data_IF_242914759548
#
_entry.id   IF_242914759548
#
_cell.length_a   1.000
_cell.length_b   1.000
_cell.length_c   1.000
_cell.angle_alpha   90.00
_cell.angle_beta   90.00
_cell.angle_gamma   90.00
#
_symmetry.space_group_name_H-M   'P 1'
#
loop_
_entity.id
_entity.type
_entity.pdbx_description
1 polymer ?
#
# COMPACT_ATOMS: atom_id res chain seq x y z
N UNK A 1 14.13 28.06 4.55
CA UNK A 1 13.94 26.53 4.79
C UNK A 1 15.18 26.32 4.00
N UNK A 2 15.77 25.33 4.70
CA UNK A 2 17.17 24.28 4.50
C UNK A 2 17.03 23.37 4.19
N UNK A 3 17.59 22.27 3.12
CA UNK A 3 17.42 21.21 2.99
C UNK A 3 18.10 20.84 3.33
N UNK A 4 18.09 19.49 4.03
CA UNK A 4 18.71 18.59 4.43
C UNK A 4 19.10 17.32 3.71
N UNK A 5 20.70 16.84 3.27
CA UNK A 5 20.52 16.00 2.44
C UNK A 5 20.17 14.68 2.73
N UNK A 6 19.33 13.88 1.83
CA UNK A 6 19.25 12.29 2.27
C UNK A 6 20.38 11.34 2.02
N UNK A 7 20.47 10.39 2.57
CA UNK A 7 21.05 9.32 2.66
C UNK A 7 20.55 8.39 1.06
N UNK A 8 21.42 7.10 1.26
CA UNK A 8 21.24 6.15 -0.30
C UNK A 8 20.14 5.61 -0.23
N UNK A 9 19.28 5.57 0.43
CA UNK A 9 17.81 5.43 1.27
C UNK A 9 16.51 6.35 0.59
N UNK A 10 17.06 7.89 0.34
CA UNK A 10 16.55 8.80 0.16
C UNK A 10 15.56 9.41 1.44
N UNK A 11 16.60 8.68 2.54
CA UNK A 11 15.74 9.24 3.84
C UNK A 11 16.59 10.32 4.72
N UNK A 12 16.14 10.93 5.01
CA UNK A 12 16.82 12.04 6.07
C UNK A 12 16.99 11.75 7.72
N UNK A 13 18.76 11.96 7.66
CA UNK A 13 18.85 11.06 9.42
C UNK A 13 19.38 12.04 10.09
N UNK A 14 19.25 11.29 11.31
CA UNK A 14 19.54 12.45 12.14
C UNK A 14 20.89 13.10 12.24
N UNK A 15 21.66 12.69 11.47
CA UNK A 15 23.60 13.24 11.85
C UNK A 15 23.36 14.28 10.78
N UNK A 16 23.35 14.14 9.72
CA UNK A 16 23.06 15.29 8.45
C UNK A 16 21.92 16.35 9.40
N UNK A 17 20.88 16.49 9.93
CA UNK A 17 19.95 17.26 10.65
C UNK A 17 20.81 17.75 11.49
N UNK A 18 21.42 17.44 12.65
CA UNK A 18 22.13 17.80 13.90
C UNK A 18 23.65 18.92 13.08
N UNK A 19 24.12 18.43 12.56
CA UNK A 19 25.42 19.01 11.67
C UNK A 19 24.33 20.38 11.37
N UNK A 20 23.70 20.34 10.63
CA UNK A 20 22.82 21.77 10.10
C UNK A 20 22.46 22.59 10.85
N UNK A 21 21.98 21.52 11.92
CA UNK A 21 21.20 23.06 13.05
C UNK A 21 22.35 23.80 13.77
N UNK A 22 23.53 22.91 13.97
CA UNK A 22 25.14 23.60 14.86
C UNK A 22 25.15 24.43 13.52
N UNK A 23 25.73 23.99 12.94
CA UNK A 23 26.05 25.68 11.92
C UNK A 23 25.15 26.66 11.32
N UNK A 24 23.96 26.01 11.76
CA UNK A 24 23.06 27.43 11.65
C UNK A 24 23.27 28.27 12.91
N UNK A 25 23.56 27.30 14.02
CA UNK A 25 23.51 28.27 15.74
C UNK A 25 25.17 29.27 15.48
N UNK A 26 26.00 28.17 14.96
CA UNK A 26 27.48 28.68 14.99
C UNK A 26 27.14 30.22 14.14
N UNK A 27 26.52 30.31 13.32
CA UNK A 27 26.11 31.53 12.47
C UNK A 27 24.95 32.50 12.92
N UNK A 28 24.48 32.12 14.03
CA UNK A 28 23.79 32.99 14.83
C UNK A 28 22.25 32.79 14.54
N UNK A 29 21.82 31.87 13.39
CA UNK A 29 20.46 31.48 13.12
C UNK A 29 20.51 30.98 14.22
N UNK A 30 18.62 30.83 14.14
CA UNK A 30 17.92 29.93 15.28
C UNK A 30 16.89 29.48 14.74
N UNK A 31 17.33 27.65 14.18
CA UNK A 31 16.51 26.81 14.13
C UNK A 31 15.44 26.52 15.06
N UNK A 32 13.97 26.63 14.27
CA UNK A 32 12.64 26.65 15.06
C UNK A 32 11.93 25.30 14.71
N UNK A 33 12.30 24.67 13.75
CA UNK A 33 11.07 23.48 12.83
C UNK A 33 11.66 22.67 12.02
N UNK A 34 11.77 21.39 11.93
CA UNK A 34 11.52 20.21 11.17
C UNK A 34 10.54 19.43 10.77
N UNK A 35 10.59 19.48 9.43
CA UNK A 35 9.56 18.61 8.52
C UNK A 35 10.14 17.38 8.55
N UNK A 36 9.54 16.26 9.19
CA UNK A 36 10.20 14.66 8.85
C UNK A 36 9.38 14.31 7.63
N UNK A 37 9.79 14.00 6.90
CA UNK A 37 8.37 13.08 5.62
C UNK A 37 8.29 11.54 5.60
N UNK A 38 7.10 10.66 6.07
CA UNK A 38 6.66 9.78 5.80
C UNK A 38 5.93 9.37 4.52
N UNK A 39 6.74 8.71 3.55
CA UNK A 39 6.49 8.81 2.05
C UNK A 39 6.03 9.88 1.66
N UNK A 40 7.84 10.27 1.00
CA UNK A 40 8.05 11.29 -0.11
C UNK A 40 7.15 11.24 -1.00
N UNK A 41 7.03 12.37 -2.17
CA UNK A 41 6.44 12.27 -2.95
C UNK A 41 7.28 11.48 -4.29
N UNK A 42 8.50 11.82 -4.38
CA UNK A 42 9.23 11.04 -5.27
C UNK A 42 9.08 9.90 -5.37
N UNK A 43 9.72 8.75 -4.56
CA UNK A 43 10.20 7.73 -4.45
C UNK A 43 9.42 6.44 -2.96
N UNK A 44 8.28 7.92 -2.45
CA UNK A 44 7.80 7.24 -1.10
C UNK A 44 8.85 6.56 -0.15
N UNK A 45 10.16 7.37 0.24
CA UNK A 45 11.35 7.09 1.30
C UNK A 45 10.18 7.69 2.32
N UNK A 46 11.00 7.26 3.47
CA UNK A 46 10.58 7.08 4.62
C UNK A 46 11.80 7.89 5.49
N UNK A 47 11.65 8.94 6.43
CA UNK A 47 12.54 9.73 7.41
C UNK A 47 12.67 8.76 8.63
N UNK A 48 14.24 8.83 8.49
CA UNK A 48 13.97 8.11 10.57
C UNK A 48 13.59 8.98 11.29
N UNK A 49 12.36 8.81 11.57
CA UNK A 49 12.03 9.94 12.42
C UNK A 49 12.34 9.52 14.30
N UNK A 50 12.95 8.37 14.66
CA UNK A 50 13.64 8.29 15.77
C UNK A 50 14.98 8.99 16.22
N UNK A 51 15.70 9.01 15.18
CA UNK A 51 16.94 10.00 14.91
C UNK A 51 16.49 11.25 14.74
N UNK A 52 15.71 11.97 14.07
CA UNK A 52 15.08 13.50 13.73
C UNK A 52 14.21 13.40 14.88
N UNK A 53 13.67 13.07 15.76
CA UNK A 53 13.20 13.63 16.76
C UNK A 53 13.92 13.38 17.82
N UNK A 54 14.74 12.57 18.27
CA UNK A 54 15.88 12.80 19.26
C UNK A 54 16.44 14.32 19.03
N UNK A 55 17.08 14.54 17.64
CA UNK A 55 17.48 15.84 17.17
C UNK A 55 16.74 17.14 18.00
N UNK A 56 15.93 17.02 17.71
CA UNK A 56 14.58 18.07 17.57
C UNK A 56 14.15 18.35 19.22
N UNK A 57 14.16 17.32 19.80
CA UNK A 57 14.28 17.22 21.22
C UNK A 57 15.18 17.79 21.65
N UNK A 58 16.40 17.48 21.60
CA UNK A 58 18.03 18.27 21.86
C UNK A 58 18.08 19.72 22.13
N UNK A 59 17.35 20.16 21.09
CA UNK A 59 17.74 21.63 19.93
C UNK A 59 16.08 22.37 20.40
N UNK A 60 15.13 21.68 20.62
CA UNK A 60 13.52 22.27 21.54
C UNK A 60 13.49 22.97 20.20
N UNK A 61 13.04 22.36 18.90
CA UNK A 61 12.46 22.48 17.51
C UNK A 61 11.03 21.96 17.66
N UNK A 62 10.16 22.74 16.86
CA UNK A 62 9.04 21.81 16.83
C UNK A 62 9.03 21.01 15.53
N UNK A 63 8.52 19.59 15.85
CA UNK A 63 8.83 18.74 14.90
C UNK A 63 7.62 18.12 14.14
N UNK A 64 7.64 18.85 13.05
CA UNK A 64 6.01 18.17 12.26
C UNK A 64 6.44 17.20 10.71
N UNK A 65 5.42 16.00 11.44
CA UNK A 65 5.39 14.99 10.25
C UNK A 65 4.46 14.97 9.24
N UNK A 66 4.91 14.83 8.22
CA UNK A 66 4.31 14.87 6.89
C UNK A 66 4.39 13.45 6.35
N UNK A 67 3.20 13.08 6.79
CA UNK A 67 2.39 11.44 5.99
C UNK A 67 1.39 11.69 4.50
N UNK A 68 1.15 13.15 4.35
CA UNK A 68 0.24 13.34 3.45
C UNK A 68 -0.56 11.39 2.45
N UNK A 69 0.30 11.00 2.33
CA UNK A 69 -0.12 9.94 1.44
C UNK A 69 0.36 8.54 2.43
N UNK A 70 1.71 8.06 3.13
CA UNK A 70 1.32 6.94 3.85
C UNK A 70 0.90 6.55 4.99
N UNK A 71 0.36 7.90 5.58
CA UNK A 71 -0.40 8.08 6.65
C UNK A 71 -1.60 7.32 6.72
N UNK A 72 -2.30 6.80 5.29
CA UNK A 72 -3.15 6.10 5.24
C UNK A 72 -3.06 5.06 5.48
N UNK A 73 -1.91 4.68 5.31
CA UNK A 73 -1.61 2.68 5.37
C UNK A 73 -1.03 2.25 6.69
N UNK A 74 -1.00 3.38 7.34
CA UNK A 74 -0.95 2.83 9.11
C UNK A 74 -2.31 2.66 10.00
N UNK A 75 -3.46 2.59 9.52
CA UNK A 75 -4.28 1.85 9.69
C UNK A 75 -4.18 0.78 9.90
N UNK A 76 -2.98 0.03 8.62
CA UNK A 76 -2.58 -1.23 8.81
C UNK A 76 -1.35 -1.55 9.76
N UNK A 77 -1.81 -2.33 10.92
CA UNK A 77 -0.14 -2.71 12.43
C UNK A 77 1.17 -2.57 11.61
N UNK A 78 1.06 -3.77 10.63
CA UNK A 78 2.17 -3.97 9.73
C UNK A 78 3.16 -2.63 8.92
N UNK A 79 2.67 -1.71 8.87
CA UNK A 79 3.12 -0.60 8.16
C UNK A 79 3.50 0.30 9.16
N UNK A 80 2.92 0.02 10.59
CA UNK A 80 3.51 1.49 11.63
C UNK A 80 5.09 1.14 12.05
N UNK A 81 6.19 0.17 11.35
CA UNK A 81 7.22 0.07 11.52
C UNK A 81 8.30 1.44 11.39
N UNK A 82 7.31 2.20 10.71
CA UNK A 82 7.83 3.54 10.13
C UNK A 82 7.53 4.99 11.20
N UNK A 83 6.51 4.54 11.96
CA UNK A 83 6.05 5.32 12.76
C UNK A 83 6.82 5.19 14.19
N UNK A 84 7.87 4.31 14.42
CA UNK A 84 9.15 4.62 15.09
C UNK A 84 9.69 6.51 15.64
N UNK A 85 9.15 6.32 16.80
CA UNK A 85 9.56 8.11 16.78
C UNK A 85 8.78 9.43 16.77
N UNK A 86 7.33 8.63 16.50
CA UNK A 86 5.90 9.72 16.07
C UNK A 86 5.83 10.42 18.09
N UNK A 87 5.81 9.80 18.78
CA UNK A 87 5.81 10.42 20.42
C UNK A 87 6.73 11.68 20.66
N UNK A 88 7.35 11.70 19.58
CA UNK A 88 8.20 12.73 19.94
C UNK A 88 7.82 13.97 18.74
N UNK A 89 7.16 13.83 17.74
CA UNK A 89 6.11 14.90 16.91
C UNK A 89 5.19 16.13 17.49
N UNK A 90 5.59 17.17 17.26
CA UNK A 90 4.48 17.83 17.83
C UNK A 90 3.21 18.48 17.01
N UNK A 91 3.42 17.53 15.57
CA UNK A 91 2.56 17.75 14.57
C UNK A 91 2.02 16.76 13.73
N UNK A 92 1.21 15.90 13.03
CA UNK A 92 1.62 14.84 12.17
C UNK A 92 0.06 15.42 11.28
N UNK A 93 0.72 15.37 9.85
CA UNK A 93 -1.31 15.44 8.55
C UNK A 93 -1.01 14.27 7.88
N UNK A 94 -2.20 13.91 7.78
CA UNK A 94 -2.27 13.06 6.48
C UNK A 94 -3.68 13.30 5.56
N UNK A 95 -3.50 12.70 4.73
CA UNK A 95 -4.58 13.48 3.65
C UNK A 95 -5.66 11.65 3.38
N UNK A 96 -6.65 11.70 4.31
CA UNK A 96 -7.03 10.55 3.84
C UNK A 96 -7.94 11.04 2.51
N UNK A 97 -7.90 11.87 1.79
CA UNK A 97 -8.21 12.17 0.14
C UNK A 97 -6.90 11.65 -0.94
N UNK A 98 -6.22 11.22 -0.47
CA UNK A 98 -5.15 10.84 -1.33
C UNK A 98 -5.66 8.69 -1.34
N UNK A 99 -5.77 8.53 -0.21
CA UNK A 99 -5.62 6.71 -0.32
C UNK A 99 -6.40 5.99 0.96
N UNK A 100 -7.43 6.86 1.64
CA UNK A 100 -8.63 6.46 2.16
C UNK A 100 -10.15 6.28 1.63
N UNK A 101 -9.78 6.90 0.26
CA UNK A 101 -10.98 7.08 -0.43
C UNK A 101 -12.10 8.44 -0.03
N UNK A 102 -12.19 9.02 0.80
CA UNK A 102 -12.93 10.14 0.87
C UNK A 102 -12.08 10.97 0.14
N UNK A 103 -13.35 11.60 -1.22
CA UNK A 103 -12.77 12.84 -2.27
C UNK A 103 -12.51 13.81 -1.63
N UNK A 104 -11.63 14.45 -2.14
CA UNK A 104 -11.04 16.01 -1.93
C UNK A 104 -12.25 17.04 -1.67
N UNK A 105 -11.81 17.73 -0.54
CA UNK A 105 -10.43 18.01 -0.17
C UNK A 105 -10.66 17.06 1.42
N UNK A 106 -9.97 16.74 1.77
CA UNK A 106 -10.48 16.26 3.48
C UNK A 106 -8.30 15.80 3.74
N UNK A 107 -8.12 16.63 4.99
CA UNK A 107 -6.61 16.67 5.23
C UNK A 107 -6.82 16.87 6.77
N UNK A 108 -6.18 15.86 7.43
CA UNK A 108 -6.10 15.68 8.83
C UNK A 108 -5.25 15.95 9.47
N UNK A 109 -4.96 17.00 9.99
CA UNK A 109 -3.94 17.25 11.12
C UNK A 109 -4.24 17.21 12.65
N UNK A 110 -2.91 16.47 13.27
CA UNK A 110 -3.07 16.39 14.77
C UNK A 110 -1.80 17.31 14.83
N UNK A 111 -2.56 17.86 16.41
CA UNK A 111 -0.95 18.63 16.97
C UNK A 111 -1.19 18.11 18.63
N UNK A 112 -0.01 18.27 19.33
CA UNK A 112 0.01 17.44 20.46
C UNK A 112 -0.22 18.98 21.16
N UNK A 113 -0.02 19.77 21.37
CA UNK A 113 -0.11 20.56 21.94
C UNK A 113 -1.19 22.17 21.35
N UNK A 114 -2.61 22.34 21.14
CA UNK A 114 -3.81 22.59 20.12
C UNK A 114 -3.51 24.37 20.79
N UNK A 115 -2.88 24.76 22.22
CA UNK A 115 -2.50 26.10 22.63
C UNK A 115 -1.64 26.61 21.87
N UNK A 116 -1.10 26.23 20.91
CA UNK A 116 0.44 26.67 20.43
C UNK A 116 -0.15 27.35 19.07
N UNK A 117 -1.23 26.31 18.52
CA UNK A 117 -2.17 27.02 17.38
C UNK A 117 -2.96 27.82 17.72
N UNK A 118 -3.68 27.65 18.72
CA UNK A 118 -4.53 29.15 19.32
C UNK A 118 -3.89 30.02 19.48
N UNK A 119 -3.08 30.00 19.93
CA UNK A 119 -1.91 31.52 20.17
C UNK A 119 -1.42 31.76 18.74
N UNK A 120 -1.33 31.33 17.73
CA UNK A 120 -1.08 31.72 16.54
C UNK A 120 -2.15 32.74 15.77
N UNK A 121 -3.56 31.94 15.83
CA UNK A 121 -4.70 32.20 14.87
C UNK A 121 -5.62 33.12 16.02
N UNK A 122 -5.51 33.22 17.43
CA UNK A 122 -6.83 33.70 17.86
C UNK A 122 -6.90 34.96 17.50
N UNK A 123 -8.24 35.46 17.67
CA UNK A 123 -9.01 36.58 17.30
C UNK A 123 -10.15 36.44 18.17
N UNK A 124 -10.58 37.66 18.58
CA UNK A 124 -11.34 37.89 19.95
C UNK A 124 -12.37 38.89 19.25
N UNK A 125 -13.40 39.32 17.96
CA UNK A 125 -14.50 40.32 17.91
C UNK A 125 -15.64 39.75 18.76
N UNK A 126 -16.11 40.39 19.04
CA UNK A 126 -17.60 40.42 19.80
C UNK A 126 -18.46 39.68 19.18
N UNK A 127 -18.53 40.01 17.86
CA UNK A 127 -19.40 39.17 17.26
C UNK A 127 -19.11 37.52 16.74
N UNK A 128 -18.29 37.56 17.15
CA UNK A 128 -17.69 35.48 16.90
C UNK A 128 -18.06 34.68 18.42
N UNK A 129 -18.41 35.73 19.68
CA UNK A 129 -18.44 35.23 21.06
C UNK A 129 -19.61 34.61 21.41
N UNK A 130 -19.44 33.68 22.65
CA UNK A 130 -20.95 32.83 22.70
C UNK A 130 -20.33 32.27 24.28
N UNK A 131 -21.72 31.93 24.58
CA UNK A 131 -21.85 31.38 25.58
C UNK A 131 -20.91 30.46 26.38
N UNK A 132 -20.47 29.84 25.51
CA UNK A 132 -19.63 28.60 25.88
C UNK A 132 -18.35 28.81 24.93
N UNK A 133 -17.57 30.33 24.94
CA UNK A 133 -16.31 30.94 24.59
C UNK A 133 -15.15 30.21 26.07
N UNK A 134 -14.61 29.61 25.68
CA UNK A 134 -13.40 29.24 26.98
C UNK A 134 -13.64 27.57 27.14
N UNK A 135 -14.93 26.98 27.07
CA UNK A 135 -15.27 25.69 27.35
C UNK A 135 -15.60 24.87 25.79
N UNK A 136 -15.95 25.36 25.14
CA UNK A 136 -16.27 24.35 23.95
C UNK A 136 -14.97 24.93 23.16
N UNK A 137 -14.41 23.66 21.93
CA UNK A 137 -13.64 23.92 21.37
C UNK A 137 -13.98 24.72 20.17
N UNK A 138 -13.02 26.12 19.98
CA UNK A 138 -13.69 26.53 18.37
C UNK A 138 -12.56 26.43 17.18
N UNK A 139 -12.55 25.25 16.57
CA UNK A 139 -11.49 25.53 15.27
C UNK A 139 -11.58 26.35 14.60
N UNK A 140 -12.31 27.54 14.52
CA UNK A 140 -11.42 29.05 14.13
C UNK A 140 -10.08 29.11 14.23
N UNK A 141 -9.32 29.02 15.41
CA UNK A 141 -8.41 29.15 16.20
C UNK A 141 -7.22 28.23 15.66
N UNK A 142 -7.70 26.91 14.97
CA UNK A 142 -7.11 26.32 15.18
C UNK A 142 -6.51 26.31 12.85
N UNK A 143 -7.14 26.82 12.54
CA UNK A 143 -7.17 26.92 11.17
C UNK A 143 -6.92 28.54 10.40
N UNK A 144 -6.40 28.43 9.25
CA UNK A 144 -5.82 30.20 8.60
C UNK A 144 -6.88 30.97 8.55
N UNK A 145 -8.22 30.38 8.09
CA UNK A 145 -9.71 31.05 7.69
C UNK A 145 -10.68 31.04 8.60
N UNK A 146 -11.29 31.82 8.57
CA UNK A 146 -12.41 31.83 9.56
C UNK A 146 -13.64 30.55 9.72
N UNK A 147 -14.18 31.07 8.11
CA UNK A 147 -15.13 29.52 8.23
C UNK A 147 -14.31 28.05 7.66
N UNK A 148 -15.18 27.38 8.06
CA UNK A 148 -15.48 25.78 7.36
C UNK A 148 -16.69 24.76 7.12
N UNK A 149 -16.43 24.39 6.15
CA UNK A 149 -17.37 23.21 6.08
C UNK A 149 -17.52 22.05 6.48
N UNK A 150 -18.83 21.56 6.63
CA UNK A 150 -18.69 20.07 7.35
C UNK A 150 -18.26 19.08 6.83
N UNK A 151 -16.43 19.20 6.70
CA UNK A 151 -15.84 17.69 6.23
C UNK A 151 -15.83 16.45 6.83
N UNK A 152 -16.57 16.37 7.95
CA UNK A 152 -16.54 15.32 8.52
C UNK A 152 -17.37 14.54 8.22
N UNK A 153 -18.48 14.79 7.71
CA UNK A 153 -19.74 14.13 7.57
C UNK A 153 -19.40 13.08 6.51
N UNK A 154 -18.66 13.69 5.43
CA UNK A 154 -17.98 12.37 4.30
C UNK A 154 -17.12 11.69 4.94
N UNK A 155 -16.18 12.02 5.67
CA UNK A 155 -15.17 11.24 6.55
C UNK A 155 -16.02 9.97 7.25
N UNK A 156 -16.72 10.10 8.22
CA UNK A 156 -17.48 9.53 8.77
C UNK A 156 -18.26 8.86 8.51
N UNK A 157 -19.05 9.33 6.58
CA UNK A 157 -19.46 7.49 5.94
C UNK A 157 -18.69 6.99 5.65
N UNK A 158 -17.76 7.32 5.20
CA UNK A 158 -16.29 6.12 4.66
C UNK A 158 -15.88 5.50 5.90
N UNK A 159 -15.62 5.74 6.63
CA UNK A 159 -15.19 5.13 8.07
C UNK A 159 -16.50 3.85 8.64
N UNK A 160 -17.67 4.65 8.04
CA UNK A 160 -18.64 3.37 9.13
C UNK A 160 -19.34 2.19 7.81
N UNK A 161 -19.43 3.09 6.60
CA UNK A 161 -19.86 2.51 5.31
C UNK A 161 -18.39 0.88 5.05
N UNK A 162 -16.96 0.76 5.21
CA UNK A 162 -16.07 0.76 4.57
C UNK A 162 -15.90 -0.39 5.81
N UNK A 163 -15.55 0.25 7.22
CA UNK A 163 -15.26 -0.20 8.38
C UNK A 163 -13.87 -0.06 7.95
N UNK A 164 -13.09 -0.25 9.29
CA UNK A 164 -11.97 -0.37 9.55
C UNK A 164 -11.00 -1.61 8.81
N UNK A 165 -11.77 -2.74 9.06
CA UNK A 165 -11.56 -4.16 7.85
C UNK A 165 -11.07 -3.98 6.37
N UNK A 166 -12.47 -3.11 6.11
CA UNK A 166 -12.49 -3.06 4.54
C UNK A 166 -11.34 -1.94 4.00
N UNK A 167 -11.33 -0.69 4.61
CA UNK A 167 -10.02 0.41 4.30
C UNK A 167 -9.25 -0.17 4.48
N UNK A 168 -8.32 -1.21 5.63
CA UNK A 168 -6.84 -1.97 5.94
C UNK A 168 -7.03 -3.11 4.46
N UNK A 169 -8.55 -4.03 3.89
CA UNK A 169 -8.07 -4.20 2.34
C UNK A 169 -7.67 -3.32 1.52
N UNK A 170 -7.87 -2.68 1.16
CA UNK A 170 -7.86 -1.92 0.26
C UNK A 170 -6.57 -1.49 0.10
N UNK A 171 -5.62 -0.90 1.46
CA UNK A 171 -4.50 -0.59 1.60
C UNK A 171 -3.64 -1.84 1.00
N UNK A 172 -3.69 -2.67 1.84
CA UNK A 172 -3.45 -4.17 1.62
C UNK A 172 -3.29 -4.66 -0.02
N UNK A 173 -4.28 -4.38 -0.80
CA UNK A 173 -4.38 -4.53 -2.17
C UNK A 173 -3.83 -3.72 -2.84
N UNK A 174 -3.36 -2.26 -2.64
CA UNK A 174 -2.84 -1.65 -3.51
C UNK A 174 -1.61 -2.03 -3.08
N UNK A 175 -0.82 -2.14 -1.85
CA UNK A 175 0.26 -2.54 -1.57
C UNK A 175 0.48 -4.27 -2.93
N UNK A 176 -0.36 -5.37 -2.63
CA UNK A 176 -0.23 -6.15 -3.61
C UNK A 176 0.22 -6.41 -4.71
N UNK A 177 -0.62 -4.99 -5.82
CA UNK A 177 -0.82 -4.98 -7.12
C UNK A 177 0.57 -4.26 -6.98
N UNK A 178 1.19 -3.11 -6.48
CA UNK A 178 2.61 -2.50 -6.73
C UNK A 178 4.12 -3.34 -6.56
N UNK A 179 3.48 -4.51 -5.55
CA UNK A 179 4.85 -5.56 -5.85
C UNK A 179 4.47 -6.45 -7.26
N UNK A 180 3.30 -6.71 -8.11
CA UNK A 180 3.38 -7.37 -8.78
C UNK A 180 4.07 -6.48 -10.25
N UNK A 181 3.35 -5.34 -10.10
CA UNK A 181 4.22 -4.11 -10.89
C UNK A 181 5.37 -4.05 -10.68
N UNK A 182 6.24 -4.11 -9.70
CA UNK A 182 7.83 -4.43 -9.31
C UNK A 182 8.63 -5.51 -10.21
N UNK A 183 7.84 -6.64 -9.51
CA UNK A 183 8.45 -8.00 -10.64
C UNK A 183 8.41 -7.74 -11.61
N UNK A 184 7.05 -7.35 -12.13
CA UNK A 184 7.35 -7.31 -13.96
C UNK A 184 8.54 -6.00 -14.63
N UNK A 185 8.43 -4.95 -13.64
CA UNK A 185 9.64 -4.12 -14.43
C UNK A 185 10.86 -5.01 -13.64
N UNK A 186 11.17 -5.74 -12.55
CA UNK A 186 12.44 -6.31 -12.62
C UNK A 186 12.79 -7.36 -13.32
N UNK A 187 12.13 -7.90 -14.13
CA UNK A 187 12.19 -9.29 -15.62
C UNK A 187 12.48 -8.75 -16.83
N UNK A 188 12.15 -7.15 -16.38
CA UNK A 188 12.81 -6.90 -18.00
C UNK A 188 14.11 -5.97 -17.78
N UNK A 189 14.88 -6.83 -17.84
CA UNK A 189 16.78 -5.98 -18.17
C UNK A 189 16.61 -4.78 -18.69
N UNK A 190 15.96 -4.23 -19.52
CA UNK A 190 15.71 -3.13 -20.42
C UNK A 190 15.62 -1.53 -19.07
N UNK A 191 14.84 -2.26 -17.90
CA UNK A 191 14.52 -1.49 -17.07
C UNK A 191 15.48 -1.51 -15.65
N UNK A 192 15.25 -0.89 -14.52
CA UNK A 192 15.85 -0.67 -13.11
C UNK A 192 14.99 0.20 -12.46
N UNK A 193 15.35 0.01 -11.05
CA UNK A 193 14.32 0.70 -10.29
C UNK A 193 15.50 1.35 -9.03
N UNK A 194 15.35 2.79 -9.51
CA UNK A 194 16.23 3.33 -8.65
C UNK A 194 16.15 3.52 -7.08
N UNK A 195 15.03 3.21 -6.71
CA UNK A 195 14.75 3.53 -5.24
C UNK A 195 13.24 2.21 -5.02
N UNK A 196 13.24 1.75 -3.48
CA UNK A 196 13.32 0.62 -2.83
C UNK A 196 11.23 0.87 -3.23
N UNK A 197 10.85 0.02 -3.52
CA UNK A 197 9.31 0.27 -3.26
C UNK A 197 8.95 0.03 -1.79
N UNK A 198 7.96 0.81 -2.06
CA UNK A 198 7.05 1.36 -0.52
C UNK A 198 5.67 1.44 -0.68
N UNK A 199 5.17 0.52 0.06
CA UNK A 199 3.54 1.16 -0.31
C UNK A 199 3.07 0.57 -1.81
N UNK A 200 2.28 1.70 -2.47
CA UNK A 200 1.65 1.51 -3.40
C UNK A 200 2.51 2.13 -4.95
N UNK A 201 3.86 2.88 -4.61
CA UNK A 201 4.47 3.60 -5.53
C UNK A 201 5.52 2.82 -5.72
N UNK A 202 5.68 2.51 -7.23
CA UNK A 202 7.08 2.13 -8.14
C UNK A 202 7.44 3.19 -8.99
N UNK A 203 9.03 3.52 -8.29
CA UNK A 203 9.84 4.41 -9.20
C UNK A 203 10.51 3.32 -10.31
N UNK A 204 10.63 3.63 -11.62
CA UNK A 204 11.12 2.91 -12.78
C UNK A 204 11.69 3.46 -13.47
N UNK A 205 12.93 3.11 -14.14
CA UNK A 205 13.32 3.66 -15.78
C UNK A 205 13.74 2.84 -16.67
N UNK A 206 13.97 3.89 -17.64
CA UNK A 206 15.32 2.61 -18.82
C UNK A 206 16.29 3.15 -18.24
N UNK A 207 17.15 2.03 -18.38
CA UNK A 207 18.89 1.60 -18.05
C UNK A 207 19.42 2.82 -18.86
N UNK A 208 20.43 3.90 -18.83
CA UNK A 208 20.58 4.64 -19.92
C UNK A 208 20.80 5.75 -19.28
N UNK A 209 20.75 7.30 -20.39
CA UNK A 209 20.83 8.47 -20.11
C UNK A 209 18.90 8.83 -20.09
N UNK A 210 19.12 9.86 -19.09
CA UNK A 210 17.74 10.15 -18.63
C UNK A 210 16.55 11.01 -19.87
N UNK A 211 17.48 10.98 -21.14
CA UNK A 211 16.34 11.60 -22.37
C UNK A 211 15.67 10.36 -22.53
N UNK A 212 16.17 9.53 -22.62
CA UNK A 212 15.36 7.88 -23.17
C UNK A 212 14.27 7.35 -22.01
N UNK A 213 14.17 8.04 -20.94
CA UNK A 213 13.33 7.25 -19.78
C UNK A 213 11.97 8.57 -20.40
N UNK A 214 12.81 10.10 -20.27
CA UNK A 214 11.87 11.14 -20.41
C UNK A 214 11.00 10.95 -22.10
N UNK A 215 11.56 10.53 -23.53
CA UNK A 215 11.41 10.69 -24.46
C UNK A 215 9.95 8.92 -24.43
N UNK A 216 10.36 8.25 -23.28
CA UNK A 216 9.44 7.08 -23.35
C UNK A 216 8.02 7.36 -22.00
N UNK A 217 8.41 8.60 -21.43
CA UNK A 217 7.36 8.87 -20.73
C UNK A 217 6.23 9.67 -21.64
N UNK A 218 6.82 10.65 -22.29
CA UNK A 218 6.36 11.57 -23.45
C UNK A 218 5.39 11.29 -24.02
N UNK A 219 5.87 9.73 -24.89
CA UNK A 219 5.26 8.96 -25.64
C UNK A 219 3.94 8.18 -24.85
N UNK A 220 3.87 7.48 -23.54
CA UNK A 220 2.82 6.88 -22.50
C UNK A 220 1.72 7.98 -22.55
N UNK A 221 2.06 9.38 -22.23
CA UNK A 221 1.49 10.27 -22.00
C UNK A 221 0.52 10.87 -23.11
N UNK A 222 1.20 10.68 -23.90
CA UNK A 222 0.96 11.65 -25.39
C UNK A 222 -0.34 10.46 -26.07
N UNK A 223 -0.20 9.06 -26.02
CA UNK A 223 -1.24 7.88 -26.50
C UNK A 223 -1.86 7.63 -25.62
N UNK A 224 -1.96 8.50 -24.30
CA UNK A 224 -3.37 8.65 -23.54
C UNK A 224 -3.79 7.81 -22.71
N UNK A 225 -2.98 5.94 -23.25
CA UNK A 225 -3.95 4.75 -22.71
C UNK A 225 -3.63 4.34 -20.84
N UNK A 226 -2.65 5.44 -20.50
CA UNK A 226 -2.27 5.67 -19.18
C UNK A 226 -1.22 6.71 -18.61
N UNK A 227 -1.75 7.42 -17.60
CA UNK A 227 -0.90 8.54 -17.10
C UNK A 227 0.08 8.49 -15.78
N UNK A 228 1.42 8.79 -16.41
CA UNK A 228 2.56 8.59 -15.15
C UNK A 228 2.90 10.06 -15.10
N UNK A 229 3.87 10.67 -13.96
CA UNK A 229 4.50 11.68 -13.69
C UNK A 229 5.87 11.32 -13.62
N UNK A 230 6.67 12.24 -14.07
CA UNK A 230 7.77 12.07 -13.65
C UNK A 230 8.79 12.57 -12.06
N UNK A 231 9.69 12.31 -11.53
CA UNK A 231 10.52 12.76 -11.04
C UNK A 231 12.07 12.86 -10.71
N UNK A 232 13.02 13.68 -10.42
CA UNK A 232 14.21 13.31 -10.40
C UNK A 232 14.95 12.86 -8.93
N UNK A 233 15.61 11.71 -9.40
CA UNK A 233 16.64 10.89 -7.60
C UNK A 233 18.12 11.13 -8.12
N UNK A 234 18.60 11.72 -7.20
CA UNK A 234 20.07 11.98 -7.59
C UNK A 234 20.39 12.33 -8.63
N UNK A 235 19.33 13.47 -9.49
CA UNK A 235 19.60 13.77 -10.50
C UNK A 235 19.09 12.71 -11.59
N UNK A 236 18.44 11.43 -11.58
CA UNK A 236 18.02 10.63 -12.15
C UNK A 236 16.59 10.88 -12.69
N UNK A 237 16.68 10.77 -13.94
CA UNK A 237 15.04 10.51 -14.40
C UNK A 237 14.04 9.10 -13.94
N UNK A 238 12.98 9.55 -13.42
CA UNK A 238 12.49 8.43 -13.02
C UNK A 238 10.96 8.71 -13.53
N UNK A 239 10.38 7.47 -13.70
CA UNK A 239 8.65 7.48 -13.76
C UNK A 239 7.97 6.92 -12.36
N UNK A 240 7.28 7.44 -11.91
CA UNK A 240 6.11 7.10 -11.00
C UNK A 240 5.36 6.17 -11.60
N UNK A 241 4.89 4.82 -11.00
CA UNK A 241 4.24 4.14 -11.18
C UNK A 241 3.10 4.14 -9.97
N UNK A 242 1.72 4.69 -10.25
CA UNK A 242 0.88 4.34 -8.75
C UNK A 242 -0.35 3.84 -8.54
N UNK A 243 -0.23 3.15 -8.16
CA UNK A 243 -1.40 2.31 -7.67
C UNK A 243 -3.01 3.16 -7.19
N UNK A 244 -4.17 3.56 -7.59
CA UNK A 244 -4.76 4.46 -7.48
C UNK A 244 -6.45 3.53 -7.37
N UNK A 245 -6.83 3.46 -8.23
CA UNK A 245 -8.37 3.23 -8.21
C UNK A 245 -8.73 1.66 -7.53
N UNK A 246 -9.34 2.09 -6.81
CA UNK A 246 -10.56 0.92 -5.73
C UNK A 246 -10.55 -0.50 -6.62
N UNK A 247 -10.57 -0.27 -8.00
CA UNK A 247 -10.99 -0.93 -8.45
C UNK A 247 -9.93 -1.57 -9.29
N UNK A 248 -8.92 -1.31 -9.12
CA UNK A 248 -7.60 -2.14 -10.20
C UNK A 248 -7.50 -3.53 -9.69
N UNK A 249 -7.09 -4.24 -10.99
CA UNK A 249 -7.05 -5.40 -11.02
C UNK A 249 -5.59 -6.35 -11.29
N UNK A 250 -5.35 -7.29 -11.18
CA UNK A 250 -4.24 -7.71 -12.21
C UNK A 250 -4.10 -7.37 -13.31
N UNK A 251 -4.95 -7.81 -14.46
CA UNK A 251 -4.94 -7.30 -15.53
C UNK A 251 -4.86 -6.18 -16.18
N UNK A 252 -5.54 -4.58 -15.30
CA UNK A 252 -4.91 -3.82 -15.30
C UNK A 252 -3.32 -3.34 -15.21
N UNK A 253 -2.98 -4.07 -13.96
CA UNK A 253 -1.42 -3.84 -14.16
C UNK A 253 -0.58 -4.94 -15.16
N UNK A 254 -0.71 -5.58 -15.66
CA UNK A 254 -0.10 -6.11 -16.69
C UNK A 254 -0.74 -5.35 -17.84
N UNK A 255 -1.58 -4.93 -18.06
CA UNK A 255 -1.77 -4.01 -19.38
C UNK A 255 -1.34 -3.16 -19.28
N UNK A 256 -1.08 -2.03 -18.28
CA UNK A 256 -0.09 -0.96 -18.01
C UNK A 256 0.93 -1.04 -18.86
N UNK A 257 1.82 -2.59 -17.78
CA UNK A 257 3.18 -2.71 -18.20
C UNK A 257 3.29 -3.10 -19.71
N UNK A 258 2.52 -3.83 -20.20
CA UNK A 258 2.73 -4.09 -21.66
C UNK A 258 2.80 -2.96 -23.00
N UNK A 259 1.93 -1.90 -22.14
CA UNK A 259 1.52 -0.44 -22.84
C UNK A 259 3.10 0.22 -23.04
N UNK A 260 3.49 0.27 -21.81
CA UNK A 260 5.27 0.37 -21.24
C UNK A 260 6.16 -0.51 -21.90
N UNK A 261 5.78 -1.48 -21.91
CA UNK A 261 7.03 -2.25 -22.83
C UNK A 261 6.72 -2.39 -24.29
N UNK A 262 6.02 -2.04 -24.52
CA UNK A 262 5.63 -1.84 -26.16
C UNK A 262 6.43 -0.47 -26.60
N UNK A 263 6.29 0.70 -25.87
CA UNK A 263 6.61 2.06 -26.08
C UNK A 263 8.11 2.20 -25.87
N UNK A 264 8.16 1.45 -24.41
CA UNK A 264 9.89 1.46 -24.62
C UNK A 264 10.33 0.78 -25.34
N UNK A 265 9.92 -0.42 -26.45
CA UNK A 265 10.69 -0.76 -27.47
C UNK A 265 10.68 -0.03 -28.45
N UNK A 266 9.43 1.04 -28.83
CA UNK A 266 9.46 1.73 -30.20
C UNK A 266 10.88 2.75 -29.77
N UNK A 267 10.99 3.30 -29.07
CA UNK A 267 11.93 4.83 -28.05
C UNK A 267 13.34 4.29 -28.38
N UNK A 268 13.38 2.68 -27.93
CA UNK A 268 14.55 2.54 -28.36
C UNK A 268 15.32 2.09 -29.82
N UNK A 269 14.27 1.29 -30.39
CA UNK A 269 14.23 1.11 -31.91
C UNK A 269 14.68 2.86 -32.81
N UNK A 270 13.89 3.76 -32.31
CA UNK A 270 13.92 4.94 -33.03
C UNK A 270 15.21 5.57 -32.68
N UNK A 271 15.90 5.35 -31.44
CA UNK A 271 16.99 5.72 -30.68
C UNK A 271 18.36 4.99 -31.15
N UNK A 272 18.22 3.67 -31.90
CA UNK A 272 19.20 3.03 -32.09
C UNK A 272 19.83 2.14 -30.89
N UNK A 273 18.92 2.41 -29.96
CA UNK A 273 20.01 2.01 -28.59
C UNK A 273 19.46 0.53 -28.11
N UNK A 274 20.67 -0.37 -27.86
CA UNK A 274 20.43 -1.85 -27.56
C UNK A 274 21.01 -1.77 -26.17
N UNK A 275 19.82 -2.60 -24.96
CA UNK A 275 20.10 -2.42 -23.58
C UNK A 275 20.58 -3.49 -23.41
N UNK A 276 22.16 -4.04 -23.27
CA UNK A 276 22.61 -5.40 -23.30
C UNK A 276 22.15 -6.26 -21.89
N UNK A 277 21.73 -7.66 -21.83
CA UNK A 277 21.83 -8.35 -21.00
C UNK A 277 23.29 -8.91 -20.40
N UNK A 278 23.96 -8.77 -20.67
CA UNK A 278 25.62 -9.04 -20.57
C UNK A 278 26.10 -8.42 -19.42
N UNK A 279 26.23 -9.15 -17.89
CA UNK A 279 27.12 -9.07 -17.04
C UNK A 279 28.34 -8.88 -17.86
N UNK A 280 29.14 -8.30 -17.78
CA UNK A 280 30.57 -8.41 -17.95
C UNK A 280 31.19 -9.12 -16.82
N UNK A 281 31.97 -10.05 -17.11
CA UNK A 281 32.61 -11.10 -15.77
C UNK A 281 33.88 -9.77 -14.96
N UNK A 282 34.56 -8.84 -15.93
CA UNK A 282 35.39 -8.12 -15.03
C UNK A 282 34.82 -7.33 -13.97
N UNK A 283 33.59 -6.36 -14.17
CA UNK A 283 33.18 -5.56 -13.82
C UNK A 283 32.39 -6.76 -12.24
N UNK A 284 31.90 -7.70 -12.21
CA UNK A 284 31.69 -8.89 -11.47
C UNK A 284 32.70 -8.68 -10.36
N UNK A 285 34.10 -8.80 -10.83
CA UNK A 285 35.47 -8.97 -10.47
C UNK A 285 35.95 -7.90 -9.49
N UNK A 286 35.92 -6.20 -9.76
CA UNK A 286 35.87 -5.18 -9.81
C UNK A 286 34.78 -4.97 -8.56
N UNK A 287 33.70 -5.59 -8.47
CA UNK A 287 32.94 -5.23 -7.11
C UNK A 287 33.14 -6.30 -6.08
N UNK A 288 33.77 -7.33 -6.53
CA UNK A 288 33.61 -8.26 -5.19
C UNK A 288 35.80 -8.98 -5.48
N UNK A 289 36.70 -8.57 -5.00
CA UNK A 289 38.03 -9.40 -4.86
C UNK A 289 38.04 -10.55 -5.03
N UNK A 290 37.03 -11.24 -4.06
CA UNK A 290 36.87 -12.77 -4.21
C UNK A 290 36.21 -13.44 -4.46
N UNK A 291 35.46 -12.85 -6.02
CA UNK A 291 34.90 -13.34 -7.11
C UNK A 291 35.84 -13.80 -7.78
N UNK A 292 35.70 -15.52 -7.65
CA UNK A 292 36.83 -16.16 -8.38
C UNK A 292 37.59 -17.19 -7.88
N UNK A 293 37.32 -16.81 -5.79
CA UNK A 293 38.36 -17.95 -5.63
C UNK A 293 37.46 -18.66 -5.02
N UNK A 294 36.46 -18.77 -4.98
CA UNK A 294 35.42 -20.26 -4.95
C UNK A 294 35.23 -20.71 -5.98
N UNK A 295 35.89 -20.61 -7.19
CA UNK A 295 35.75 -21.47 -8.54
C UNK A 295 37.56 -22.39 -8.37
N UNK A 296 38.47 -21.98 -7.43
CA UNK A 296 39.67 -22.53 -7.24
C UNK A 296 39.32 -23.93 -6.64
N UNK A 297 38.60 -23.53 -5.57
CA UNK A 297 38.29 -25.06 -4.11
C UNK A 297 37.18 -25.91 -4.77
N UNK A 298 36.40 -25.97 -5.75
CA UNK A 298 35.81 -26.97 -6.54
C UNK A 298 36.67 -27.95 -6.86
N UNK A 299 37.44 -27.67 -7.26
CA UNK A 299 38.66 -29.06 -7.82
C UNK A 299 39.18 -29.67 -6.81
N UNK A 300 39.56 -29.51 -5.64
CA UNK A 300 39.55 -29.96 -4.22
C UNK A 300 38.91 -31.40 -4.28
N UNK A 301 39.32 -32.65 -4.27
CA UNK A 301 38.76 -33.58 -3.58
C UNK A 301 37.73 -33.95 -2.22
N UNK A 302 38.84 -33.27 -1.06
CA UNK A 302 38.30 -33.22 0.32
C UNK A 302 37.96 -31.74 1.01
N UNK A 303 37.57 -30.79 0.23
CA UNK A 303 36.84 -29.86 0.96
C UNK A 303 35.21 -30.02 1.35
N UNK A 304 34.69 -29.34 2.34
CA UNK A 304 33.27 -30.04 3.05
C UNK A 304 32.51 -29.00 1.66
N UNK A 305 31.81 -29.52 0.85
CA UNK A 305 31.16 -28.41 -0.07
C UNK A 305 30.05 -27.81 0.62
N UNK A 306 30.25 -26.69 1.36
CA UNK A 306 29.73 -25.81 1.50
C UNK A 306 28.70 -24.98 0.38
N UNK A 307 28.32 -25.20 0.36
CA UNK A 307 27.05 -24.92 -1.13
C UNK A 307 26.28 -23.78 -0.49
N UNK A 308 26.61 -22.72 -1.25
CA UNK A 308 26.30 -21.38 -1.16
C UNK A 308 24.96 -21.56 -1.88
N UNK A 309 23.95 -21.41 -1.40
CA UNK A 309 22.70 -21.68 -2.42
C UNK A 309 22.37 -20.56 -2.89
N UNK A 310 23.10 -19.23 -3.20
CA UNK A 310 22.66 -17.79 -3.15
C UNK A 310 22.74 -18.11 -4.90
N UNK A 311 23.18 -18.64 -5.77
CA UNK A 311 23.64 -18.60 -7.27
C UNK A 311 22.71 -19.76 -7.97
N UNK A 312 22.30 -21.00 -7.95
CA UNK A 312 21.60 -21.80 -8.13
C UNK A 312 20.12 -21.44 -8.28
N UNK A 313 19.75 -20.34 -7.95
CA UNK A 313 18.25 -20.11 -7.72
C UNK A 313 17.78 -18.95 -8.93
N UNK A 314 18.86 -18.87 -9.99
CA UNK A 314 18.38 -17.44 -10.57
C UNK A 314 18.06 -17.69 -12.17
N UNK A 315 18.73 -18.73 -12.83
CA UNK A 315 18.52 -19.85 -13.74
C UNK A 315 17.60 -21.27 -13.69
N UNK A 316 16.65 -21.32 -14.34
CA UNK A 316 15.71 -22.87 -14.02
C UNK A 316 14.91 -22.96 -13.20
N UNK A 317 13.76 -21.81 -13.10
CA UNK A 317 12.59 -22.17 -12.37
C UNK A 317 11.64 -22.55 -12.55
N UNK A 318 11.34 -23.23 -14.13
CA UNK A 318 10.18 -24.08 -14.93
C UNK A 318 10.76 -25.27 -15.16
N UNK A 319 12.19 -25.78 -15.37
CA UNK A 319 12.34 -27.44 -15.69
C UNK A 319 13.00 -28.01 -14.42
N UNK A 320 13.27 -27.08 -13.24
CA UNK A 320 14.09 -27.82 -12.36
C UNK A 320 12.61 -28.35 -10.99
N UNK A 321 11.90 -27.78 -11.14
CA UNK A 321 10.48 -27.87 -10.12
C UNK A 321 9.65 -29.65 -10.26
N UNK A 322 9.86 -29.32 -11.84
CA UNK A 322 8.90 -30.59 -12.55
C UNK A 322 9.78 -31.68 -12.85
N UNK A 323 10.61 -32.17 -12.54
CA UNK A 323 11.36 -33.32 -12.52
C UNK A 323 11.68 -33.39 -11.04
N UNK A 324 12.04 -32.81 -10.04
CA UNK A 324 12.90 -33.04 -8.89
C UNK A 324 11.75 -33.57 -7.63
N UNK A 325 10.51 -32.92 -8.06
CA UNK A 325 9.29 -33.42 -7.43
C UNK A 325 8.04 -34.29 -8.08
N UNK A 326 8.20 -35.14 -9.48
CA UNK A 326 8.07 -36.28 -9.61
C UNK A 326 8.13 -37.73 -8.55
N UNK A 327 9.57 -37.59 -7.89
CA UNK A 327 9.34 -38.58 -7.06
C UNK A 327 8.76 -38.25 -5.45
N UNK A 328 8.78 -36.99 -5.14
CA UNK A 328 8.27 -36.70 -3.75
C UNK A 328 6.92 -36.80 -3.56
N UNK A 329 6.18 -38.09 -3.38
CA UNK A 329 4.72 -38.36 -2.70
C UNK A 329 5.22 -37.83 -1.25
N UNK A 330 4.49 -36.71 -1.23
CA UNK A 330 3.72 -35.72 0.08
C UNK A 330 2.79 -36.57 0.29
N UNK A 331 3.07 -37.79 1.26
CA UNK A 331 1.98 -38.21 1.28
C UNK A 331 1.47 -37.72 2.88
N UNK A 332 0.36 -36.60 2.77
CA UNK A 332 -0.32 -36.27 3.79
C UNK A 332 -0.87 -37.47 4.53
N UNK A 333 0.09 -38.64 5.43
CA UNK A 333 -1.02 -39.21 6.77
C UNK A 333 -2.02 -38.47 7.67
N UNK A 334 -3.47 -38.22 7.33
CA UNK A 334 -3.99 -37.58 8.20
C UNK A 334 -4.24 -38.49 9.73
N UNK A 335 -3.94 -37.59 10.73
CA UNK A 335 -4.29 -38.36 11.99
C UNK A 335 -5.39 -39.05 12.12
N UNK A 336 -5.51 -40.28 13.04
CA UNK A 336 -6.65 -41.07 12.89
C UNK A 336 -7.74 -40.34 13.72
N UNK A 337 -7.52 -38.81 14.78
CA UNK A 337 -8.55 -38.01 15.30
C UNK A 337 -9.48 -37.33 14.26
N UNK A 338 -8.56 -36.95 13.06
CA UNK A 338 -9.16 -35.78 12.10
C UNK A 338 -9.84 -36.71 11.36
N UNK A 339 -9.53 -38.16 10.66
CA UNK A 339 -10.36 -38.85 9.73
C UNK A 339 -11.82 -39.28 11.13
N UNK A 340 -11.88 -39.40 12.00
CA UNK A 340 -13.18 -40.07 13.03
C UNK A 340 -14.39 -38.69 13.20
N UNK A 341 -13.45 -37.44 13.06
CA UNK A 341 -14.31 -36.12 13.42
C UNK A 341 -15.05 -36.19 11.88
N UNK A 342 -14.61 -36.43 10.78
CA UNK A 342 -15.07 -35.88 9.39
C UNK A 342 -16.38 -36.57 9.09
N UNK A 343 -15.32 -38.23 9.72
CA UNK A 343 -16.63 -39.58 9.21
C UNK A 343 -17.69 -38.95 10.62
N UNK A 344 -17.80 -38.26 11.74
CA UNK A 344 -18.32 -38.31 12.79
C UNK A 344 -19.84 -36.86 11.86
N UNK A 345 -18.57 -35.87 11.01
CA UNK A 345 -19.78 -34.95 10.50
C UNK A 345 -20.85 -35.67 9.46
N UNK A 346 -20.16 -36.29 8.87
CA UNK A 346 -21.05 -36.82 7.41
C UNK A 346 -22.18 -37.59 8.11
N UNK A 347 -21.76 -38.63 8.86
CA UNK A 347 -22.92 -39.27 9.68
C UNK A 347 -23.84 -38.77 10.23
N UNK A 348 -23.59 -37.22 10.56
CA UNK A 348 -24.82 -36.64 11.93
C UNK A 348 -26.25 -35.93 11.18
N UNK A 349 -26.33 -35.76 9.68
CA UNK A 349 -27.46 -35.36 9.37
C UNK A 349 -27.35 -34.25 9.59
N UNK A 350 -26.61 -33.03 10.84
CA UNK A 350 -26.89 -31.67 11.58
C UNK A 350 -26.38 -30.93 10.55
N UNK A 351 -26.52 -29.42 10.71
CA UNK A 351 -25.91 -28.46 9.67
C UNK A 351 -24.77 -27.69 10.91
N UNK A 352 -24.02 -27.93 10.76
CA UNK A 352 -22.94 -26.86 11.34
C UNK A 352 -22.38 -26.13 10.42
N UNK A 353 -21.09 -25.29 11.55
CA UNK A 353 -20.82 -23.90 11.14
C UNK A 353 -19.52 -23.89 9.92
N UNK A 354 -19.29 -22.92 9.54
CA UNK A 354 -18.55 -22.65 8.23
C UNK A 354 -16.99 -23.15 8.22
N UNK A 355 -16.69 -23.42 9.44
CA UNK A 355 -15.41 -23.39 10.16
C UNK A 355 -15.37 -25.02 9.65
N UNK A 356 -16.58 -25.93 10.26
CA UNK A 356 -16.22 -27.20 9.98
C UNK A 356 -16.69 -27.55 8.51
N UNK A 357 -17.33 -26.98 7.74
CA UNK A 357 -17.11 -27.09 6.30
C UNK A 357 -15.78 -27.58 5.73
N UNK A 358 -15.01 -26.31 5.93
CA UNK A 358 -13.31 -26.13 5.45
C UNK A 358 -12.69 -27.85 5.47
N UNK A 359 -13.11 -28.18 6.60
CA UNK A 359 -12.47 -29.40 7.09
C UNK A 359 -13.07 -30.54 5.99
N UNK A 360 -14.26 -30.34 5.62
CA UNK A 360 -14.88 -31.21 4.42
C UNK A 360 -14.48 -30.82 3.21
N UNK A 361 -14.12 -30.13 2.80
CA UNK A 361 -13.80 -29.57 1.39
C UNK A 361 -12.27 -29.98 0.91
N UNK A 362 -11.25 -29.93 1.94
CA UNK A 362 -10.42 -30.10 2.00
C UNK A 362 -9.90 -31.76 1.30
N UNK A 363 -10.88 -32.50 1.83
CA UNK A 363 -11.16 -34.07 1.45
C UNK A 363 -11.58 -34.40 -0.21
N UNK A 364 -12.24 -33.64 -0.30
CA UNK A 364 -13.02 -33.63 -1.67
C UNK A 364 -12.23 -33.43 -3.07
N UNK A 365 -11.04 -32.07 -2.66
CA UNK A 365 -10.40 -31.48 -3.71
C UNK A 365 -9.15 -32.60 -4.03
N UNK A 366 -8.84 -33.69 -3.00
CA UNK A 366 -7.60 -34.64 -3.06
C UNK A 366 -7.90 -35.77 -3.31
N UNK A 367 -9.15 -36.46 -3.67
CA UNK A 367 -9.51 -37.65 -4.38
C UNK A 367 -9.64 -37.66 -5.76
N UNK A 368 -9.98 -36.09 -6.36
CA UNK A 368 -9.92 -35.78 -7.51
C UNK A 368 -9.11 -36.03 -9.12
N UNK A 369 -7.68 -36.17 -8.33
CA UNK A 369 -6.45 -36.21 -8.49
C UNK A 369 -6.10 -37.69 -8.99
N UNK A 370 -6.56 -38.96 -8.87
CA UNK A 370 -5.91 -40.35 -9.80
C UNK A 370 -7.13 -41.14 -10.19
N UNK A 371 -7.02 -41.38 -11.19
CA UNK A 371 -7.21 -42.63 -11.77
C UNK A 371 -8.36 -42.69 -12.86
N UNK A 372 -7.71 -43.00 -14.19
CA UNK A 372 -8.72 -43.76 -15.14
C UNK A 372 -9.59 -44.55 -15.05
N UNK A 373 -10.74 -43.99 -16.43
CA UNK A 373 -11.68 -44.39 -16.82
C UNK A 373 -12.83 -45.35 -16.51
N UNK A 374 -13.69 -45.54 -16.37
CA UNK A 374 -14.86 -46.85 -16.79
C UNK A 374 -15.86 -46.01 -17.13
N UNK A 375 -16.84 -46.95 -18.27
CA UNK A 375 -17.84 -46.15 -19.23
C UNK A 375 -18.74 -46.94 -18.41
N UNK A 376 -20.17 -46.65 -19.40
CA UNK A 376 -21.35 -47.07 -19.42
C UNK A 376 -22.77 -46.23 -18.65
N UNK A 377 -23.45 -45.40 -19.48
CA UNK A 377 -24.77 -45.03 -19.36
C UNK A 377 -25.51 -45.09 -18.66
N UNK A 378 -26.79 -44.85 -19.46
CA UNK A 378 -28.19 -44.65 -19.00
C UNK A 378 -28.82 -43.42 -18.18
N UNK A 379 -29.56 -42.38 -19.29
CA UNK A 379 -31.12 -41.87 -18.85
C UNK A 379 -31.61 -42.03 -17.72
N UNK A 380 -31.96 -40.31 -17.47
CA UNK A 380 -33.43 -40.16 -16.93
C UNK A 380 -33.77 -38.85 -16.82
N UNK A 381 -34.40 -37.80 -17.46
CA UNK A 381 -35.06 -36.52 -16.95
C UNK A 381 -36.27 -37.09 -17.04
N UNK A 382 -36.99 -37.36 -15.86
CA UNK A 382 -38.50 -36.35 -15.87
C UNK A 382 -38.68 -35.20 -14.73
N UNK A 383 -39.05 -34.76 -15.54
CA UNK A 383 -39.68 -33.32 -15.13
C UNK A 383 -41.21 -33.16 -15.52
N UNK A 384 -41.97 -33.48 -14.57
CA UNK A 384 -43.49 -33.16 -14.89
C UNK A 384 -43.92 -31.94 -14.36
N UNK A 385 -43.98 -30.92 -14.98
CA UNK A 385 -44.98 -29.62 -14.65
C UNK A 385 -46.28 -30.04 -14.04
N UNK A 386 -46.66 -29.17 -13.51
CA UNK A 386 -47.82 -28.46 -12.74
C UNK A 386 -48.05 -27.19 -12.75
N UNK A 387 -48.52 -26.36 -12.74
CA UNK A 387 -49.19 -25.12 -13.32
C UNK A 387 -50.43 -25.14 -12.26
N UNK A 388 -51.16 -24.33 -10.90
CA UNK A 388 -51.91 -23.73 -10.96
C UNK A 388 -51.79 -22.48 -9.97
N UNK A 389 -52.14 -21.19 -10.22
CA UNK A 389 -53.41 -20.38 -10.36
C UNK A 389 -54.34 -20.78 -9.15
N UNK A 390 -54.88 -19.34 -8.20
CA UNK A 390 -55.70 -18.20 -8.41
C UNK A 390 -56.10 -17.82 -6.90
N UNK A 391 -56.63 -16.50 -7.34
CA UNK A 391 -57.56 -15.78 -6.82
C UNK A 391 -57.19 -15.40 -5.06
N UNK A 392 -57.80 -14.77 -4.42
CA UNK A 392 -58.46 -13.09 -4.81
C UNK A 392 -58.52 -12.13 -3.40
N UNK A 393 -58.45 -11.02 -3.35
CA UNK A 393 -59.37 -9.65 -3.16
C UNK A 393 -59.54 -9.54 -1.45
N UNK A 394 -59.11 -8.28 -1.07
CA UNK A 394 -60.11 -7.01 -0.95
C UNK A 394 -58.78 -6.04 0.38
N UNK A 395 -58.51 -4.83 -0.57
CA UNK A 395 -59.59 -3.28 -0.73
C UNK A 395 -60.11 -3.49 0.52
N UNK A 396 -60.22 -2.11 0.64
CA UNK A 396 -61.01 -0.79 1.82
C UNK A 396 -60.45 -0.21 3.02
N UNK A 397 -59.37 1.17 3.36
CA UNK A 397 -60.19 2.08 3.48
C UNK A 397 -60.33 2.66 5.11
N UNK A 398 -60.56 3.17 5.41
CA UNK A 398 -60.39 5.06 5.16
C UNK A 398 -60.25 6.24 6.08
N UNK A 399 -59.72 7.18 6.19
CA UNK A 399 -60.14 8.42 7.06
C UNK A 399 -59.41 9.03 8.20
N UNK A 400 -58.08 9.23 8.92
CA UNK A 400 -58.70 11.28 8.71
C UNK A 400 -59.27 11.67 10.20
N UNK A 401 -58.88 13.10 10.31
CA UNK A 401 -59.43 13.70 11.41
C UNK A 401 -58.14 13.43 13.14
N UNK A 402 -58.08 14.83 13.94
CA UNK A 402 -57.85 16.37 13.23
C UNK A 402 -57.54 17.11 14.75
N UNK A 403 -57.20 18.19 14.81
CA UNK A 403 -57.77 19.17 16.12
C UNK A 403 -56.48 18.91 17.04
N UNK A 404 -55.79 20.20 17.22
CA UNK A 404 -56.06 21.51 17.86
C UNK A 404 -56.44 21.67 19.29
N UNK A 405 -54.99 21.81 20.34
CA UNK A 405 -54.93 23.26 20.66
C UNK A 405 -55.85 23.32 21.82
N UNK A 406 -55.57 24.06 23.37
CA UNK A 406 -53.82 24.58 23.60
C UNK A 406 -53.81 24.36 25.37
N UNK A 407 -52.63 25.69 25.70
CA UNK A 407 -52.99 26.16 27.18
C UNK A 407 -52.21 25.10 28.55
N UNK A 408 -51.35 26.24 29.41
CA UNK A 408 -51.74 25.56 30.63
C UNK A 408 -49.67 26.07 31.29
N UNK A 409 -49.03 27.17 32.19
CA UNK A 409 -48.20 27.52 32.52
C UNK A 409 -48.01 27.29 34.04
N UNK A 410 -46.82 26.99 34.35
CA UNK A 410 -46.39 26.93 35.41
C UNK A 410 -46.81 26.85 36.83
N UNK A 411 -45.90 26.54 37.99
CA UNK A 411 -44.07 26.41 37.85
C UNK A 411 -44.34 25.40 39.58
N UNK A 412 -42.68 24.84 39.28
CA UNK A 412 -42.01 25.17 40.87
C UNK A 412 -40.72 24.98 40.23
#
# INVERSE_FOLDING_TARGET
>A
MRYIEADEDLAMRGKLLREAIEDDIKQGLVPFWVCATLGTTGSCSFDNLEEIGLVCSEHHLWLHVDAAYAGSAFICPEFRTWLRGIERADSMAFNPSKWLMVHFDATALWVRDSTAVHRTFNVEPLYLQHENSGVAVDFMHWQIPLSRRFRALKVWFVLRSYGIKGLQRHIREGVRLAQKFEALVLADHRFELPAKRHLGLVVFRIRGDNEITEKLLKRLNHRGNLHCIPSSLKGQYVIRFTITSTHTTLDDIVKDWMEIRQVASMVLEEMNITISNRVYLKETKEKNEAFGSSLLLSNSPLSPKVVNGSFAAIFDADEFLAKTYAGVRIAHQESPSMRRRVRGILMSGKQFSLDSHMDVVVQTTLDAGSGATRTSTTNSYGRTTSTAQTNAERQASIQEDNEESPEGMKPR
#
